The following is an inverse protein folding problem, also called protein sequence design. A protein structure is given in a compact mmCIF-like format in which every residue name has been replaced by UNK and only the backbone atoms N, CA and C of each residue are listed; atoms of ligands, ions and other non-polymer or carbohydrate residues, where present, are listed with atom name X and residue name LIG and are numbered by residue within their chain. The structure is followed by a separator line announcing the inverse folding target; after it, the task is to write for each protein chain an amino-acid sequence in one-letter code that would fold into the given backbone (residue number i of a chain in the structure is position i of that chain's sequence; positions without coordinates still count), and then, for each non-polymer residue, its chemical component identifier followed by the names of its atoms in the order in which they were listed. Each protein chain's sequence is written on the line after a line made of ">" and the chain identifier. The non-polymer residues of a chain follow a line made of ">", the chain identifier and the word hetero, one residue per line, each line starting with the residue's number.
data_IF_630652995336
#
_entry.id   IF_630652995336
#
_cell.length_a   1.000
_cell.length_b   1.000
_cell.length_c   1.000
_cell.angle_alpha   90.00
_cell.angle_beta   90.00
_cell.angle_gamma   90.00
#
_symmetry.space_group_name_H-M   'P 1'
#
loop_
_entity.id
_entity.type
_entity.pdbx_description
1 polymer ?
#
# COMPACT_ATOMS: atom_id res chain seq x y z
N UNK A 1 -2.89 8.97 -24.00
CA UNK A 1 -1.56 8.18 -23.45
C UNK A 1 -1.20 8.55 -21.78
N UNK A 2 -0.50 7.87 -21.63
CA UNK A 2 -0.13 8.34 -20.18
C UNK A 2 1.27 9.11 -20.62
N UNK A 3 1.20 10.34 -20.13
CA UNK A 3 2.51 11.07 -20.20
C UNK A 3 3.90 10.39 -19.16
N UNK A 4 4.85 11.31 -20.00
CA UNK A 4 6.45 11.20 -19.59
C UNK A 4 6.60 11.49 -17.61
N UNK A 5 5.37 12.35 -17.72
CA UNK A 5 5.13 12.89 -16.07
C UNK A 5 4.39 12.33 -15.35
N UNK A 6 3.28 11.76 -15.80
CA UNK A 6 2.44 10.47 -15.00
C UNK A 6 3.26 9.43 -14.63
N UNK A 7 4.26 8.66 -15.51
CA UNK A 7 5.33 7.62 -14.87
C UNK A 7 6.42 7.97 -14.28
N UNK A 8 6.57 8.93 -14.03
CA UNK A 8 7.66 9.82 -13.20
C UNK A 8 6.90 9.89 -12.23
N UNK A 9 5.89 10.51 -11.97
CA UNK A 9 5.59 10.87 -10.71
C UNK A 9 4.79 9.23 -9.88
N UNK A 10 4.18 8.19 -10.97
CA UNK A 10 3.60 7.13 -9.74
C UNK A 10 5.04 6.40 -9.99
N UNK A 11 5.63 6.58 -10.57
CA UNK A 11 7.22 5.54 -10.05
C UNK A 11 8.28 6.24 -8.91
N UNK A 12 7.94 7.19 -8.92
CA UNK A 12 8.49 7.71 -7.76
C UNK A 12 7.88 7.82 -6.37
N UNK A 13 6.55 7.83 -6.29
CA UNK A 13 5.45 7.31 -5.48
C UNK A 13 6.01 5.68 -5.21
N UNK A 14 5.61 4.79 -5.86
CA UNK A 14 5.66 3.68 -5.89
C UNK A 14 6.85 3.27 -5.35
N UNK A 15 8.06 3.85 -5.83
CA UNK A 15 9.38 3.65 -4.75
C UNK A 15 9.62 3.79 -3.18
N UNK A 16 9.14 4.97 -2.71
CA UNK A 16 8.53 5.45 -1.80
C UNK A 16 8.00 4.59 -0.56
N UNK A 17 6.53 4.11 -1.24
CA UNK A 17 5.78 3.09 -0.54
C UNK A 17 6.67 1.78 -0.89
N UNK A 18 7.26 1.25 -1.63
CA UNK A 18 7.97 -0.05 -1.49
C UNK A 18 8.83 0.05 -0.33
N UNK A 19 9.51 1.05 -0.78
CA UNK A 19 10.71 1.63 0.53
C UNK A 19 10.00 1.44 1.78
N UNK A 20 9.04 2.01 1.92
CA UNK A 20 8.28 2.09 3.45
C UNK A 20 7.97 0.32 3.79
N UNK A 21 7.35 0.27 2.60
CA UNK A 21 7.06 -1.36 2.88
C UNK A 21 7.87 -2.39 3.50
N UNK A 22 8.76 -2.69 2.86
CA UNK A 22 10.24 -2.79 3.26
C UNK A 22 10.95 -2.68 4.20
N UNK A 23 10.77 -1.49 5.00
CA UNK A 23 11.33 -1.45 6.23
C UNK A 23 10.58 -1.93 7.72
N UNK A 24 8.83 -1.50 7.31
CA UNK A 24 7.88 -2.19 8.21
C UNK A 24 8.68 -3.35 8.33
N UNK A 25 8.03 -4.40 6.82
CA UNK A 25 8.04 -5.54 6.75
C UNK A 25 9.77 -6.49 7.40
N UNK A 26 10.50 -5.71 6.96
CA UNK A 26 11.62 -5.92 7.75
C UNK A 26 12.44 -6.20 9.15
N UNK A 27 11.91 -4.63 9.32
CA UNK A 27 12.49 -4.26 10.91
C UNK A 27 11.37 -4.41 11.73
N UNK A 28 9.79 -4.70 11.29
CA UNK A 28 8.89 -4.77 11.95
C UNK A 28 8.41 -3.65 12.51
N UNK A 29 8.67 -2.34 12.09
CA UNK A 29 8.88 -0.76 12.91
C UNK A 29 7.30 -0.89 12.86
N UNK A 30 6.29 -1.29 13.42
CA UNK A 30 4.68 -0.67 13.65
C UNK A 30 4.83 0.96 13.96
N UNK A 31 5.35 1.94 14.23
CA UNK A 31 5.33 3.53 14.11
C UNK A 31 5.42 4.07 12.80
N UNK A 32 5.66 3.58 11.84
CA UNK A 32 5.62 3.83 10.41
C UNK A 32 4.62 3.09 9.51
N UNK A 33 3.33 2.36 10.54
CA UNK A 33 2.22 2.22 10.15
C UNK A 33 1.37 3.33 10.39
N UNK A 34 0.38 4.28 9.65
CA UNK A 34 -0.05 5.09 9.48
C UNK A 34 -1.38 4.60 10.50
N UNK A 35 -1.37 5.66 11.85
CA UNK A 35 -2.89 5.37 12.51
C UNK A 35 -2.47 4.24 13.55
N UNK A 36 -1.43 3.47 13.73
CA UNK A 36 -0.98 2.78 14.92
C UNK A 36 -1.05 3.67 16.25
N UNK A 37 -1.46 2.95 17.11
CA UNK A 37 -1.84 3.43 18.57
C UNK A 37 -1.37 2.66 18.94
N UNK A 38 -0.20 2.65 20.31
CA UNK A 38 0.52 1.65 20.68
C UNK A 38 -0.16 1.54 22.31
N UNK A 39 -0.59 2.14 22.59
CA UNK A 39 -2.18 2.11 24.16
C UNK A 39 -3.14 1.51 23.58
N UNK A 40 -3.47 1.32 22.23
CA UNK A 40 -4.89 0.67 21.91
C UNK A 40 -4.49 -0.67 21.29
N UNK A 41 -3.28 -0.58 21.11
CA UNK A 41 -2.79 -1.94 19.95
C UNK A 41 -2.87 -3.04 21.24
N UNK A 42 -3.74 -4.26 20.89
CA UNK A 42 -3.70 -5.74 21.62
C UNK A 42 -3.44 -6.64 20.85
N UNK A 43 -3.42 -6.78 19.53
CA UNK A 43 -2.69 -7.61 18.60
C UNK A 43 -1.34 -7.73 18.63
N UNK A 44 -0.64 -8.99 17.64
CA UNK A 44 0.60 -9.10 17.74
C UNK A 44 1.06 -8.52 16.62
N UNK A 45 2.77 -7.71 17.31
CA UNK A 45 3.00 -6.62 16.46
C UNK A 45 3.69 -7.13 15.52
N UNK A 46 4.55 -8.11 15.49
CA UNK A 46 5.55 -8.84 14.20
C UNK A 46 4.75 -9.30 13.32
N UNK A 47 3.46 -9.67 13.39
CA UNK A 47 2.53 -9.65 12.54
C UNK A 47 1.73 -9.17 11.56
N UNK A 48 1.46 -7.98 12.58
CA UNK A 48 0.51 -6.62 12.20
C UNK A 48 1.89 -5.99 11.59
N UNK A 49 3.27 -5.55 11.90
CA UNK A 49 3.97 -5.06 10.99
C UNK A 49 4.02 -5.72 9.39
N UNK A 50 4.14 -7.51 9.57
CA UNK A 50 4.49 -8.40 8.18
C UNK A 50 3.06 -7.55 7.32
N UNK A 51 2.04 -7.63 7.78
CA UNK A 51 0.92 -8.00 6.85
C UNK A 51 0.84 -6.31 6.31
N UNK A 52 1.14 -5.19 7.35
CA UNK A 52 1.31 -3.80 6.49
C UNK A 52 2.46 -3.02 5.87
N UNK A 53 3.24 -4.01 6.10
CA UNK A 53 4.73 -3.97 4.94
C UNK A 53 4.28 -4.40 3.90
N UNK A 54 4.22 -5.47 3.99
CA UNK A 54 3.44 -6.89 2.64
C UNK A 54 2.29 -6.16 1.60
N UNK A 55 1.21 -5.47 2.66
CA UNK A 55 0.54 -4.49 2.09
C UNK A 55 0.80 -2.93 1.27
N UNK A 56 1.89 -2.65 1.80
CA UNK A 56 2.26 -1.21 1.04
C UNK A 56 3.65 -1.81 0.04
N UNK A 57 4.48 -2.73 -0.07
CA UNK A 57 4.63 -3.56 -1.05
C UNK A 57 3.98 -3.45 -2.21
N UNK A 58 2.77 -4.46 -1.96
CA UNK A 58 1.80 -4.87 -3.05
C UNK A 58 1.13 -3.54 -3.84
N UNK A 59 0.83 -2.50 -2.80
CA UNK A 59 0.26 -1.61 -3.15
C UNK A 59 1.07 -0.62 -4.38
N UNK A 60 2.65 -0.62 -3.69
CA UNK A 60 3.75 0.22 -4.52
C UNK A 60 3.88 -0.52 -5.69
N UNK A 61 3.79 -1.86 -5.74
CA UNK A 61 3.68 -2.72 -7.03
C UNK A 61 2.37 -2.50 -8.37
N UNK A 62 0.99 -2.04 -7.49
CA UNK A 62 -0.08 -1.53 -8.78
C UNK A 62 0.02 -0.84 -8.85
N UNK A 63 0.36 0.07 -8.03
CA UNK A 63 0.36 2.10 -8.31
C UNK A 63 1.95 2.23 -9.61
N UNK A 64 2.66 1.32 -9.68
CA UNK A 64 3.70 1.84 -10.61
C UNK A 64 3.63 0.82 -11.67
N UNK A 65 2.41 -0.46 -11.91
CA UNK A 65 1.91 -0.88 -13.20
C UNK A 65 0.94 0.13 -13.63
N UNK A 66 0.33 0.78 -13.25
CA UNK A 66 -1.08 1.53 -13.05
C UNK A 66 -1.10 2.80 -14.48
N UNK A 67 0.41 3.17 -14.65
CA UNK A 67 0.57 4.18 -15.85
C UNK A 67 0.46 3.44 -17.16
N UNK A 68 0.88 2.16 -17.31
CA UNK A 68 1.22 1.03 -18.39
C UNK A 68 -0.11 0.54 -18.86
N UNK A 69 -0.77 0.51 -17.76
CA UNK A 69 -2.38 -0.38 -18.07
C UNK A 69 -3.19 0.24 -18.91
N UNK A 70 -2.83 2.12 -18.58
CA UNK A 70 -3.43 3.52 -19.66
C UNK A 70 -3.32 2.63 -21.19
N UNK A 71 -2.33 2.19 -21.70
CA UNK A 71 -2.21 1.55 -22.85
C UNK A 71 -2.90 0.49 -23.55
N UNK A 72 -3.59 -0.13 -22.17
CA UNK A 72 -4.75 -1.41 -22.60
C UNK A 72 -5.91 -0.50 -22.53
N UNK A 73 -6.00 0.71 -22.17
CA UNK A 73 -7.73 1.46 -22.26
C UNK A 73 -7.91 1.35 -20.57
N UNK A 74 -8.86 1.99 -20.83
CA UNK A 74 -9.57 2.80 -19.81
C UNK A 74 -10.34 1.74 -18.52
N UNK A 75 -10.80 0.73 -19.44
CA UNK A 75 -11.30 -0.26 -18.21
C UNK A 75 -10.38 -0.81 -17.29
N UNK A 76 -9.10 -1.24 -17.86
CA UNK A 76 -7.86 -1.46 -16.88
C UNK A 76 -7.56 -0.94 -16.11
N UNK A 77 -7.26 0.10 -16.12
CA UNK A 77 -7.35 1.08 -15.22
C UNK A 77 -8.44 1.68 -14.33
N UNK A 78 -9.73 1.55 -14.73
CA UNK A 78 -10.76 1.37 -13.78
C UNK A 78 -10.72 0.41 -13.05
N UNK A 79 -10.65 -0.41 -12.97
CA UNK A 79 -10.38 -2.06 -12.75
C UNK A 79 -9.15 -2.25 -11.53
N UNK A 80 -7.97 -1.46 -11.78
CA UNK A 80 -6.56 -1.66 -11.06
C UNK A 80 -7.26 -0.44 -9.46
N UNK A 81 -7.80 0.45 -9.92
CA UNK A 81 -8.05 1.28 -9.14
C UNK A 81 -8.74 1.09 -8.20
N UNK A 82 -10.08 0.10 -8.69
CA UNK A 82 -11.05 -0.14 -7.96
C UNK A 82 -10.36 -1.44 -7.15
N UNK A 83 -9.57 -2.43 -7.10
CA UNK A 83 -8.77 -3.06 -6.48
C UNK A 83 -7.95 -2.31 -5.65
N UNK A 84 -7.48 -1.41 -5.78
CA UNK A 84 -6.66 -0.83 -5.06
C UNK A 84 -7.46 -0.34 -3.57
N UNK A 85 -8.48 0.53 -4.20
CA UNK A 85 -9.75 0.67 -2.90
C UNK A 85 -9.89 -0.48 -2.23
N UNK A 86 -10.55 -1.20 -2.66
CA UNK A 86 -10.35 -2.42 -1.98
C UNK A 86 -9.76 -3.06 -0.69
N UNK A 87 -8.19 -3.12 -1.31
CA UNK A 87 -7.35 -3.37 -0.46
C UNK A 87 -7.03 -2.22 0.77
N UNK A 88 -7.33 -0.92 0.37
CA UNK A 88 -7.67 0.18 1.32
C UNK A 88 -8.35 -0.21 2.21
N UNK A 89 -9.60 -0.61 2.00
CA UNK A 89 -10.47 -0.68 2.92
C UNK A 89 -10.28 -2.03 3.78
N UNK A 90 -9.89 -2.80 3.12
CA UNK A 90 -9.84 -4.46 4.12
C UNK A 90 -8.69 -3.93 5.04
N UNK A 91 -7.27 -2.74 4.62
CA UNK A 91 -6.32 -2.87 5.52
C UNK A 91 -6.93 -2.11 6.56
N UNK A 92 -7.60 -0.58 6.54
CA UNK A 92 -8.32 0.14 7.41
C UNK A 92 -9.02 -0.91 8.38
N UNK A 93 -10.07 -1.79 7.83
CA UNK A 93 -10.86 -2.70 8.84
C UNK A 93 -9.87 -3.56 9.79
N UNK A 94 -8.75 -4.17 8.73
CA UNK A 94 -7.81 -5.19 9.61
C UNK A 94 -6.88 -4.90 10.48
N UNK A 95 -6.52 -3.16 10.56
CA UNK A 95 -6.18 -2.44 11.40
C UNK A 95 -7.07 -2.24 12.74
N UNK A 96 -8.02 -1.75 12.31
CA UNK A 96 -9.08 -1.29 13.13
C UNK A 96 -9.04 -2.26 14.11
N UNK A 97 -9.79 -3.38 13.73
CA UNK A 97 -9.83 -4.62 14.62
C UNK A 97 -8.98 -5.01 15.55
N UNK A 98 -7.47 -4.60 15.32
CA UNK A 98 -5.95 -4.73 15.94
C UNK A 98 -6.37 -3.93 17.16
N UNK A 99 -6.79 -2.42 17.28
CA UNK A 99 -7.07 -1.16 18.05
C UNK A 99 -8.24 -1.55 18.86
N UNK A 100 -8.79 -2.66 18.79
CA UNK A 100 -10.40 -2.36 19.55
C UNK A 100 -10.17 -4.01 20.15
#
# INVERSE_FOLDING_TARGET
>A
MATLIDILITSLISLCFLALGLFIYKKEDVELVAGYNGQKFKGNKSKFAKNNGLFCIAFACLLFITPFLKYFGHIFLNLISFIMLLLLIILVLYTRKQHQ
#
